data_IF_034164559429
#
_entry.id   IF_034164559429
#
_cell.length_a   1.000
_cell.length_b   1.000
_cell.length_c   1.000
_cell.angle_alpha   90.00
_cell.angle_beta   90.00
_cell.angle_gamma   90.00
#
_symmetry.space_group_name_H-M   'P 1'
#
loop_
_entity.id
_entity.type
_entity.pdbx_description
1 polymer ?
#
# COMPACT_ATOMS: atom_id res chain seq x y z
N UNK A 1 -31.36 15.95 56.44
CA UNK A 1 -31.05 17.04 55.68
C UNK A 1 -29.76 16.45 55.23
N UNK A 2 -29.94 16.15 53.83
CA UNK A 2 -28.57 15.48 53.10
C UNK A 2 -28.07 16.73 52.59
N UNK A 3 -26.92 16.85 51.52
CA UNK A 3 -25.79 15.93 51.47
C UNK A 3 -24.10 16.15 51.74
N UNK A 4 -23.75 15.65 51.33
CA UNK A 4 -22.83 15.25 50.08
C UNK A 4 -21.28 13.93 50.85
N UNK A 5 -21.97 13.07 49.33
CA UNK A 5 -20.70 12.07 49.49
C UNK A 5 -19.86 12.70 48.40
N UNK A 6 -18.50 13.06 48.94
CA UNK A 6 -17.69 13.18 47.75
C UNK A 6 -17.00 12.27 47.27
N UNK A 7 -17.42 11.99 46.13
CA UNK A 7 -17.16 10.84 44.99
C UNK A 7 -15.95 11.35 44.68
N UNK A 8 -14.87 11.26 44.78
CA UNK A 8 -13.09 11.04 43.91
C UNK A 8 -13.59 9.71 43.10
N UNK A 9 -13.77 10.14 41.87
CA UNK A 9 -13.72 9.10 40.76
C UNK A 9 -12.41 9.60 40.21
N UNK A 10 -11.26 9.11 40.42
CA UNK A 10 -9.82 9.36 39.74
C UNK A 10 -10.50 8.83 38.34
N UNK A 11 -9.86 9.80 36.92
CA UNK A 11 -10.46 9.48 35.48
C UNK A 11 -9.25 8.57 35.32
N UNK A 12 -9.36 7.45 34.69
CA UNK A 12 -8.64 6.74 33.93
C UNK A 12 -8.44 7.01 32.52
N UNK A 13 -7.60 7.79 32.33
CA UNK A 13 -7.59 8.22 31.17
C UNK A 13 -6.95 7.16 30.43
N UNK A 14 -7.73 6.42 29.74
CA UNK A 14 -7.55 5.41 28.31
C UNK A 14 -6.72 6.20 27.51
N UNK A 15 -5.64 6.07 27.27
CA UNK A 15 -4.68 6.45 26.16
C UNK A 15 -4.79 5.18 25.30
N UNK A 16 -5.50 5.56 24.51
CA UNK A 16 -5.57 4.22 23.08
C UNK A 16 -4.20 4.89 22.22
N UNK A 17 -3.58 4.34 22.20
CA UNK A 17 -2.59 4.30 21.35
C UNK A 17 -2.85 4.48 19.83
N UNK A 18 -3.05 5.38 19.40
CA UNK A 18 -3.45 5.65 18.05
C UNK A 18 -2.58 4.42 17.18
N UNK A 19 -3.24 3.28 17.03
CA UNK A 19 -3.02 2.64 15.92
C UNK A 19 -2.78 3.38 14.41
N UNK A 20 -2.02 3.77 13.93
CA UNK A 20 -1.54 4.38 12.61
C UNK A 20 -3.00 3.17 12.28
N UNK A 21 -3.48 3.79 11.34
CA UNK A 21 -4.21 3.46 10.60
C UNK A 21 -3.61 2.96 9.48
N UNK A 22 -3.31 1.67 9.27
CA UNK A 22 -3.23 0.66 8.16
C UNK A 22 -4.23 0.48 7.27
N UNK A 23 -3.68 1.68 6.25
CA UNK A 23 -4.56 1.85 4.53
C UNK A 23 -4.89 -0.03 4.75
N UNK A 24 -6.27 0.01 4.54
CA UNK A 24 -6.35 -1.64 4.49
C UNK A 24 -6.30 -2.16 3.38
N UNK A 25 -4.80 -2.66 3.05
CA UNK A 25 -4.52 -3.54 2.16
C UNK A 25 -4.82 -5.07 2.15
N UNK A 26 -5.62 -5.45 0.90
CA UNK A 26 -6.10 -6.49 1.11
C UNK A 26 -4.68 -7.25 0.54
N UNK A 27 -4.57 -8.19 1.40
CA UNK A 27 -3.60 -9.55 1.36
C UNK A 27 -4.05 -10.84 0.37
N UNK A 28 -2.95 -11.34 -0.64
CA UNK A 28 -3.19 -12.51 -1.47
C UNK A 28 -2.33 -13.35 -1.68
N UNK A 29 -2.29 -14.50 -0.92
CA UNK A 29 -1.07 -15.58 -0.83
C UNK A 29 -1.26 -16.18 -2.50
N UNK A 30 0.00 -15.88 -3.28
CA UNK A 30 0.38 -16.21 -4.90
C UNK A 30 1.74 -17.85 -4.91
N UNK A 31 1.25 -18.99 -4.55
CA UNK A 31 2.36 -19.55 -4.08
C UNK A 31 3.28 -19.59 -2.97
N UNK A 32 4.88 -19.06 -3.19
CA UNK A 32 5.53 -18.47 -2.16
C UNK A 32 5.70 -17.46 -2.02
N UNK A 33 4.45 -16.21 -2.27
CA UNK A 33 4.79 -15.13 -2.40
C UNK A 33 3.40 -14.22 -1.72
N UNK A 34 3.57 -13.39 -0.67
CA UNK A 34 2.42 -12.72 -0.33
C UNK A 34 1.98 -11.50 -0.94
N UNK A 35 0.97 -11.11 -2.15
CA UNK A 35 0.63 -9.39 -2.72
C UNK A 35 -0.10 -8.85 -1.51
N UNK A 36 0.34 -7.56 -1.24
CA UNK A 36 -0.39 -6.50 -0.49
C UNK A 36 -1.05 -5.74 -1.55
N UNK A 37 -2.70 -5.47 -1.90
CA UNK A 37 -2.97 -4.41 -2.51
C UNK A 37 -3.70 -3.40 -1.60
N UNK A 38 -3.40 -2.42 -2.00
CA UNK A 38 -3.63 -0.64 -1.34
C UNK A 38 -5.05 -0.26 -1.82
N UNK A 39 -6.12 -0.26 -1.49
CA UNK A 39 -7.62 0.65 -1.86
C UNK A 39 -7.04 1.60 -1.40
N UNK A 40 -7.13 2.59 -2.73
CA UNK A 40 -6.97 3.81 -2.36
C UNK A 40 -8.26 4.43 -3.47
N UNK A 41 -8.82 5.66 -2.81
CA UNK A 41 -10.32 6.23 -3.67
C UNK A 41 -10.19 6.94 -5.00
N UNK A 42 -8.58 7.24 -4.76
CA UNK A 42 -8.27 8.09 -6.36
C UNK A 42 -8.29 6.59 -7.44
N UNK A 43 -7.88 5.83 -7.09
CA UNK A 43 -7.85 4.15 -8.24
C UNK A 43 -9.16 4.34 -9.06
N UNK A 44 -9.61 4.09 -10.23
CA UNK A 44 -10.61 3.87 -10.91
C UNK A 44 -10.39 2.40 -10.62
N UNK A 45 -12.05 1.88 -11.03
CA UNK A 45 -12.45 0.54 -10.83
C UNK A 45 -11.84 -0.29 -12.08
N UNK A 46 -11.35 -0.03 -12.74
CA UNK A 46 -10.25 -0.41 -13.89
C UNK A 46 -8.94 -0.65 -13.29
N UNK A 47 -8.73 0.54 -12.66
CA UNK A 47 -6.67 0.00 -12.21
C UNK A 47 -7.09 -0.83 -11.19
N UNK A 48 -8.11 -0.56 -10.38
CA UNK A 48 -8.31 -1.84 -9.14
C UNK A 48 -8.56 -2.95 -9.44
N UNK A 49 -9.11 -3.00 -10.55
CA UNK A 49 -9.68 -4.55 -11.04
C UNK A 49 -8.59 -5.22 -11.73
N UNK A 50 -7.00 -4.40 -12.44
CA UNK A 50 -6.14 -4.47 -12.90
C UNK A 50 -4.88 -4.88 -11.38
N UNK A 51 -4.82 -3.74 -10.69
CA UNK A 51 -3.86 -4.77 -9.24
C UNK A 51 -5.11 -5.82 -8.86
N UNK A 52 -5.67 -6.44 -8.59
CA UNK A 52 -6.54 -7.51 -8.01
C UNK A 52 -6.15 -8.29 -9.27
N UNK A 53 -6.01 -8.40 -10.18
CA UNK A 53 -5.47 -9.17 -11.23
C UNK A 53 -3.94 -9.90 -11.01
N UNK A 54 -2.96 -8.79 -11.01
CA UNK A 54 -1.72 -8.93 -10.63
C UNK A 54 -1.88 -9.71 -9.62
N UNK A 55 -2.48 -9.25 -8.46
CA UNK A 55 -2.24 -10.06 -7.13
C UNK A 55 -3.01 -11.49 -6.93
N UNK A 56 -3.63 -11.93 -7.92
CA UNK A 56 -4.34 -12.87 -7.95
C UNK A 56 -4.08 -14.19 -9.23
N UNK A 57 -3.09 -13.49 -9.83
CA UNK A 57 -2.50 -14.70 -11.01
C UNK A 57 -0.75 -14.36 -11.09
N UNK A 58 -0.19 -15.64 -10.93
CA UNK A 58 0.95 -15.59 -10.86
C UNK A 58 1.79 -15.20 -12.04
N UNK A 59 1.23 -15.48 -13.10
CA UNK A 59 1.52 -14.86 -15.01
C UNK A 59 1.87 -13.76 -14.87
N UNK A 60 0.92 -12.62 -14.44
CA UNK A 60 0.66 -11.02 -13.84
C UNK A 60 1.65 -10.75 -13.36
N UNK A 61 1.45 -11.44 -11.63
CA UNK A 61 2.53 -10.99 -11.29
C UNK A 61 3.92 -10.93 -11.59
N UNK A 62 4.62 -12.37 -12.09
CA UNK A 62 5.71 -12.39 -13.00
C UNK A 62 6.22 -11.50 -13.71
N UNK A 63 5.09 -10.18 -14.28
CA UNK A 63 5.76 -9.19 -15.41
C UNK A 63 5.92 -7.97 -14.58
N UNK A 64 5.91 -8.36 -13.04
CA UNK A 64 6.43 -7.44 -11.74
C UNK A 64 7.16 -7.84 -11.33
N UNK A 65 7.36 -9.04 -10.74
CA UNK A 65 8.35 -9.85 -10.45
C UNK A 65 9.14 -10.86 -10.58
N UNK A 66 10.56 -9.74 -11.02
CA UNK A 66 11.46 -10.64 -11.72
C UNK A 66 12.43 -11.28 -11.11
N UNK A 67 11.91 -11.30 -9.55
CA UNK A 67 12.79 -12.40 -8.53
C UNK A 67 12.36 -13.07 -7.59
N UNK A 68 11.52 -13.66 -7.43
CA UNK A 68 11.20 -14.55 -7.01
C UNK A 68 11.50 -14.46 -5.19
N UNK A 69 10.63 -14.40 -4.11
CA UNK A 69 11.61 -14.79 -3.24
C UNK A 69 12.34 -13.33 -2.61
N UNK A 70 11.95 -12.29 -3.38
CA UNK A 70 12.26 -11.11 -2.98
C UNK A 70 11.28 -10.19 -2.54
N UNK A 71 11.47 -8.93 -2.47
CA UNK A 71 11.02 -7.66 -2.20
C UNK A 71 10.79 -7.13 -3.27
N UNK A 72 9.08 -6.46 -3.22
CA UNK A 72 8.65 -5.37 -4.86
C UNK A 72 7.69 -4.59 -4.25
N UNK A 73 7.84 -3.83 -4.48
CA UNK A 73 6.73 -2.28 -4.66
C UNK A 73 6.64 -1.52 -5.65
N UNK A 74 5.06 -1.55 -5.75
CA UNK A 74 4.68 -0.29 -6.72
C UNK A 74 4.28 0.99 -6.21
N UNK A 75 4.34 2.19 -6.20
CA UNK A 75 3.61 3.41 -5.83
C UNK A 75 3.38 4.19 -7.08
N UNK A 76 2.38 5.28 -6.96
CA UNK A 76 1.49 5.65 -7.85
C UNK A 76 1.42 7.25 -7.22
N UNK A 77 1.16 8.23 -8.48
CA UNK A 77 0.63 9.10 -7.80
C UNK A 77 -0.96 9.27 -8.33
N UNK A 78 -1.81 10.09 -7.00
CA UNK A 78 -2.83 10.16 -7.36
C UNK A 78 -3.59 10.95 -8.15
N UNK A 79 -3.04 12.20 -9.21
CA UNK A 79 -3.21 12.64 -9.95
C UNK A 79 -3.08 12.13 -11.35
N UNK A 80 -2.37 11.15 -11.20
CA UNK A 80 -1.80 10.55 -12.32
C UNK A 80 -2.57 9.71 -12.60
N UNK A 81 -3.18 8.72 -11.52
CA UNK A 81 -3.18 7.48 -11.43
C UNK A 81 -2.36 6.31 -11.97
N UNK A 82 -2.62 4.77 -12.14
CA UNK A 82 -2.05 3.82 -12.48
C UNK A 82 -1.79 3.88 -14.29
N UNK A 83 -2.88 4.14 -15.27
CA UNK A 83 -3.65 3.62 -16.30
C UNK A 83 -3.90 5.42 -16.48
N UNK A 84 -3.19 5.44 -17.92
CA UNK A 84 -3.42 7.12 -18.73
C UNK A 84 -3.63 6.60 -20.15
N UNK A 85 -4.87 6.53 -21.13
CA UNK A 85 -5.14 6.18 -22.26
C UNK A 85 -4.66 4.70 -22.43
N UNK A 86 -4.78 3.87 -21.73
CA UNK A 86 -4.54 2.42 -21.75
C UNK A 86 -3.04 2.31 -21.69
N UNK A 87 -2.34 2.86 -21.39
CA UNK A 87 -1.09 2.67 -20.86
C UNK A 87 -0.41 3.29 -19.46
N UNK A 88 0.49 2.49 -18.60
CA UNK A 88 0.41 2.37 -17.13
C UNK A 88 1.19 4.41 -17.39
N UNK A 89 0.86 5.25 -16.67
CA UNK A 89 1.15 6.26 -15.86
C UNK A 89 2.75 6.67 -15.60
N UNK A 90 3.34 7.60 -16.41
CA UNK A 90 4.70 7.40 -16.03
C UNK A 90 5.09 7.49 -14.82
N UNK A 91 4.48 7.91 -13.66
CA UNK A 91 4.53 7.80 -12.37
C UNK A 91 4.32 6.20 -11.55
N UNK A 92 3.69 5.47 -12.62
CA UNK A 92 3.59 4.06 -11.88
C UNK A 92 5.00 3.83 -11.94
N UNK A 93 5.48 3.56 -10.61
CA UNK A 93 6.81 3.13 -10.16
C UNK A 93 7.20 1.70 -9.52
N UNK A 94 7.19 0.60 -10.39
CA UNK A 94 7.29 -0.72 -9.97
C UNK A 94 8.70 -1.30 -9.84
N UNK A 95 8.76 -1.43 -8.63
CA UNK A 95 10.68 -1.88 -7.88
C UNK A 95 10.97 -3.33 -7.96
N UNK A 96 11.51 -4.16 -7.89
CA UNK A 96 11.67 -5.44 -7.75
C UNK A 96 13.08 -6.31 -7.04
N UNK A 97 13.02 -7.17 -7.05
CA UNK A 97 14.14 -7.99 -6.29
C UNK A 97 15.07 -6.41 -4.98
N UNK A 98 14.48 -6.22 -4.32
CA UNK A 98 14.87 -5.94 -3.03
C UNK A 98 15.02 -6.77 -1.77
N UNK A 99 15.52 -6.25 -1.13
CA UNK A 99 16.33 -7.12 0.33
C UNK A 99 15.40 -7.28 1.37
N UNK A 100 14.65 -6.13 1.75
CA UNK A 100 13.81 -5.54 2.26
C UNK A 100 12.69 -4.90 2.28
N UNK A 101 11.45 -4.99 2.55
CA UNK A 101 10.05 -4.62 2.54
C UNK A 101 10.05 -3.00 2.28
N UNK A 102 10.98 -2.19 3.48
CA UNK A 102 11.00 -0.87 3.27
C UNK A 102 11.99 -0.57 2.93
N UNK A 103 13.00 -1.07 1.50
CA UNK A 103 13.80 -1.01 0.67
C UNK A 103 13.12 -0.63 -0.35
N UNK A 104 11.95 -1.47 -0.45
CA UNK A 104 11.22 -1.99 -2.10
C UNK A 104 10.08 -0.34 -1.66
N UNK A 105 9.77 -0.08 -0.44
CA UNK A 105 8.52 0.57 -0.36
C UNK A 105 9.46 1.85 -0.84
N UNK A 106 10.20 2.54 -0.13
CA UNK A 106 11.31 3.52 -0.10
C UNK A 106 11.73 3.54 -1.60
N UNK A 107 12.34 3.03 -2.39
CA UNK A 107 12.39 2.90 -3.65
C UNK A 107 11.37 3.23 -4.88
N UNK A 108 9.87 2.73 -4.81
CA UNK A 108 8.92 2.65 -5.41
C UNK A 108 8.21 4.02 -5.42
N UNK A 109 8.44 4.28 -4.08
CA UNK A 109 7.90 5.99 -3.29
C UNK A 109 8.72 7.15 -4.17
N UNK A 110 10.26 6.92 -4.21
CA UNK A 110 11.08 7.90 -4.40
C UNK A 110 11.06 7.85 -5.86
N UNK A 111 10.97 6.98 -6.71
CA UNK A 111 10.72 6.66 -8.13
C UNK A 111 9.44 7.52 -9.08
N UNK A 112 8.74 6.99 -8.01
CA UNK A 112 7.04 7.49 -8.16
C UNK A 112 6.96 9.25 -7.85
N UNK A 113 7.89 9.81 -6.88
CA UNK A 113 7.86 11.02 -6.86
C UNK A 113 8.68 12.03 -7.54
N UNK A 114 9.86 11.21 -8.08
CA UNK A 114 10.61 11.81 -9.04
C UNK A 114 9.90 12.11 -10.63
N UNK A 115 9.09 11.29 -10.70
CA UNK A 115 8.20 11.09 -12.22
C UNK A 115 6.95 11.87 -12.16
N UNK A 116 6.28 11.84 -10.82
CA UNK A 116 4.76 12.29 -10.90
C UNK A 116 4.69 13.67 -11.62
N UNK A 117 3.86 13.88 -12.27
CA UNK A 117 3.32 15.51 -12.56
C UNK A 117 2.35 16.37 -11.62
N UNK A 118 1.38 15.67 -10.73
CA UNK A 118 0.69 15.90 -9.81
C UNK A 118 1.50 16.96 -8.48
N UNK A 119 0.92 17.53 -8.20
CA UNK A 119 1.16 17.80 -6.35
C UNK A 119 1.13 17.30 -5.09
N UNK A 120 0.12 15.88 -5.07
CA UNK A 120 -0.21 15.24 -4.14
C UNK A 120 1.18 14.19 -4.18
N UNK A 121 1.81 13.77 -3.00
CA UNK A 121 2.72 12.73 -2.92
C UNK A 121 2.61 11.35 -3.40
N UNK A 122 3.57 10.77 -4.08
CA UNK A 122 2.70 8.81 -4.57
C UNK A 122 2.52 8.03 -2.84
N UNK A 123 1.27 7.12 -3.57
CA UNK A 123 1.04 6.18 -2.08
C UNK A 123 1.21 4.84 -2.61
N UNK A 124 1.75 4.00 -1.91
CA UNK A 124 1.69 2.44 -2.02
C UNK A 124 0.57 2.08 -2.82
N UNK A 125 0.58 1.47 -3.68
CA UNK A 125 -0.79 0.60 -4.21
C UNK A 125 -0.61 -0.83 -4.62
N UNK A 126 0.44 -1.65 -4.35
CA UNK A 126 0.93 -2.88 -4.17
C UNK A 126 2.27 -2.91 -3.53
N UNK A 127 2.49 -4.25 -2.81
CA UNK A 127 3.36 -5.13 -2.49
C UNK A 127 3.59 -6.42 -1.93
N UNK A 128 4.69 -6.96 -2.42
CA UNK A 128 5.37 -8.25 -3.05
C UNK A 128 6.16 -8.31 -1.95
N UNK A 129 5.81 -9.74 -0.87
CA UNK A 129 6.91 -10.02 0.33
C UNK A 129 6.58 -11.70 -0.21
N UNK A 130 7.86 -12.29 0.02
CA UNK A 130 8.20 -13.90 -0.06
C UNK A 130 7.11 -14.08 1.29
N UNK A 131 6.71 -15.42 0.94
CA UNK A 131 5.62 -15.90 2.08
C UNK A 131 6.75 -17.18 2.72
N UNK A 132 6.95 -16.51 4.10
CA UNK A 132 7.87 -17.12 5.05
C UNK A 132 7.08 -18.85 4.48
#
# INVERSE_FOLDING_TARGET
MKPLVAALALGLVTLSPLQAQEVRGKAYRLGAQTVTVYDHAFLSDEEKTTLQMVATNEQALALFVTKPGRYSAMAVSPDDGFIRGGQPAASAAALSDLETRDAARAAALRECNAARKGKKDCLLVLEVAPSS
#
